data_IF_676193361619
#
_entry.id   IF_676193361619
#
_cell.length_a   1.000
_cell.length_b   1.000
_cell.length_c   1.000
_cell.angle_alpha   90.00
_cell.angle_beta   90.00
_cell.angle_gamma   90.00
#
_symmetry.space_group_name_H-M   'P 1'
#
loop_
_entity.id
_entity.type
_entity.pdbx_description
1 polymer ?
#
# COMPACT_ATOMS: atom_id res chain seq x y z
N UNK A 1 15.06 -0.12 6.31
CA UNK A 1 15.94 -0.59 5.03
C UNK A 1 16.84 -1.39 5.05
N UNK A 2 17.90 -1.22 4.31
CA UNK A 2 19.03 -2.13 4.18
C UNK A 2 19.97 -1.08 3.52
N UNK A 3 21.10 -0.86 3.55
CA UNK A 3 22.20 0.05 2.56
C UNK A 3 22.51 -0.65 1.39
N UNK A 4 22.28 -0.34 0.25
CA UNK A 4 22.78 -0.66 -0.86
C UNK A 4 23.20 0.40 -1.80
N UNK A 5 24.23 -0.08 -2.24
CA UNK A 5 25.17 1.21 -2.75
C UNK A 5 24.86 1.46 -4.30
N UNK A 6 24.04 0.58 -4.66
CA UNK A 6 23.09 0.82 -6.55
C UNK A 6 22.14 1.73 -6.03
N UNK A 7 21.94 2.15 -5.06
CA UNK A 7 20.40 3.11 -4.87
C UNK A 7 21.16 4.30 -4.64
N UNK A 8 20.07 5.58 -5.69
CA UNK A 8 20.57 6.70 -5.52
C UNK A 8 20.98 7.24 -4.29
N UNK A 9 20.05 7.36 -3.29
CA UNK A 9 20.31 7.91 -2.24
C UNK A 9 21.21 7.18 -1.60
N UNK A 10 21.69 6.14 -0.86
CA UNK A 10 23.33 5.59 -0.84
C UNK A 10 24.41 5.84 -1.64
N UNK A 11 24.25 5.94 -2.58
CA UNK A 11 25.32 6.24 -3.28
C UNK A 11 25.40 7.90 -2.97
N UNK A 12 24.64 8.80 -3.42
CA UNK A 12 25.60 10.00 -2.79
C UNK A 12 25.68 10.12 -1.41
N UNK A 13 25.28 9.72 -0.29
CA UNK A 13 25.45 9.64 0.95
C UNK A 13 26.69 9.45 1.43
N UNK A 14 27.22 8.34 0.49
CA UNK A 14 28.53 7.45 0.03
C UNK A 14 29.36 8.68 -0.26
N UNK A 15 29.42 9.24 -0.81
CA UNK A 15 30.16 10.14 -1.25
C UNK A 15 30.15 11.85 -0.38
N UNK A 16 29.34 11.86 0.34
CA UNK A 16 29.65 12.70 1.48
C UNK A 16 28.66 14.20 0.87
N UNK A 17 27.72 13.53 0.35
CA UNK A 17 26.31 14.56 -0.22
C UNK A 17 25.85 14.46 0.47
N UNK A 18 25.29 15.87 1.33
CA UNK A 18 23.85 16.07 1.84
C UNK A 18 22.74 15.43 1.41
N UNK A 19 21.81 14.72 1.85
CA UNK A 19 20.37 14.07 0.79
C UNK A 19 19.46 13.85 1.50
N UNK A 20 18.36 14.50 1.39
CA UNK A 20 17.11 13.86 1.60
C UNK A 20 16.27 13.58 1.15
N UNK A 21 15.58 12.14 1.92
CA UNK A 21 14.73 11.16 1.10
C UNK A 21 13.59 11.43 1.53
N UNK A 22 12.69 12.09 0.55
CA UNK A 22 11.03 11.81 0.43
C UNK A 22 10.45 10.79 0.09
N UNK A 23 10.05 9.66 1.03
CA UNK A 23 8.93 8.62 1.01
C UNK A 23 7.78 9.26 0.92
N UNK A 24 7.11 8.37 -0.37
CA UNK A 24 5.45 9.27 -0.12
C UNK A 24 4.81 7.66 0.13
N UNK A 25 3.87 7.72 0.89
CA UNK A 25 2.93 6.80 0.93
C UNK A 25 1.71 6.80 0.33
N UNK A 26 0.55 6.17 0.06
CA UNK A 26 -0.44 5.94 0.03
C UNK A 26 -1.44 6.65 0.77
N UNK A 27 -1.78 7.85 -0.04
CA UNK A 27 -3.46 8.73 0.78
C UNK A 27 -4.67 7.86 0.52
N UNK A 28 -5.25 7.69 1.18
CA UNK A 28 -6.79 7.23 1.35
C UNK A 28 -7.47 7.89 -0.19
N UNK A 29 -7.82 7.04 -0.78
CA UNK A 29 -8.42 7.06 -2.13
C UNK A 29 -7.81 7.57 -3.41
N UNK A 30 -6.64 8.04 -3.32
CA UNK A 30 -5.51 8.79 -4.12
C UNK A 30 -4.86 7.83 -4.98
N UNK A 31 -5.23 7.41 -5.75
CA UNK A 31 -4.76 6.42 -6.55
C UNK A 31 -4.42 7.16 -7.70
N UNK A 32 -4.56 8.16 -7.99
CA UNK A 32 -3.92 9.35 -9.10
C UNK A 32 -2.82 9.62 -8.17
N UNK A 33 -2.94 9.86 -7.23
CA UNK A 33 -1.38 10.50 -6.44
C UNK A 33 -1.45 11.83 -5.95
N UNK A 34 -2.82 12.60 -6.59
CA UNK A 34 -2.76 14.64 -6.45
C UNK A 34 -2.19 14.61 -5.39
N UNK A 35 -2.99 14.49 -4.62
CA UNK A 35 -2.82 14.36 -2.77
C UNK A 35 -1.96 14.22 -2.45
N UNK A 36 -1.01 12.97 -2.98
CA UNK A 36 0.78 12.56 -2.26
C UNK A 36 1.26 13.79 -2.88
N UNK A 37 0.83 13.85 -4.32
CA UNK A 37 2.05 15.23 -5.53
C UNK A 37 1.74 16.03 -4.59
N UNK A 38 0.76 16.73 -4.16
CA UNK A 38 0.54 18.22 -3.28
C UNK A 38 1.93 18.08 -2.21
N UNK A 39 1.44 17.07 -1.14
CA UNK A 39 2.37 16.80 0.09
C UNK A 39 3.75 16.76 -0.18
N UNK A 40 4.17 15.96 -1.33
CA UNK A 40 5.51 15.86 -1.37
C UNK A 40 5.94 17.44 -2.24
N UNK A 41 5.05 18.01 -2.79
CA UNK A 41 5.26 19.75 -3.13
C UNK A 41 5.70 20.44 -1.80
N UNK A 42 4.69 20.67 -1.18
CA UNK A 42 4.63 21.20 -0.28
C UNK A 42 6.27 21.02 1.05
N UNK A 43 6.52 20.02 0.93
CA UNK A 43 7.32 19.11 1.87
C UNK A 43 8.78 19.76 1.56
N UNK A 44 9.07 19.68 -0.02
CA UNK A 44 10.17 20.21 -0.53
C UNK A 44 10.03 21.97 -0.23
N UNK A 45 8.83 22.88 -0.70
CA UNK A 45 8.78 24.15 0.09
C UNK A 45 9.65 23.86 1.05
N UNK A 46 8.91 23.33 2.05
CA UNK A 46 9.21 23.97 4.02
C UNK A 46 10.76 23.13 3.94
N UNK A 47 10.82 21.92 3.62
CA UNK A 47 12.83 21.85 3.47
C UNK A 47 14.08 23.01 2.84
N UNK A 48 13.08 23.80 1.90
CA UNK A 48 13.97 24.46 1.11
C UNK A 48 14.21 25.83 2.38
N UNK A 49 12.53 26.57 2.60
CA UNK A 49 12.05 27.07 3.37
C UNK A 49 13.26 27.29 4.50
N UNK A 50 13.39 26.26 5.50
CA UNK A 50 14.01 25.65 6.63
C UNK A 50 15.71 25.84 6.29
N UNK A 51 16.00 25.05 5.21
CA UNK A 51 17.45 25.45 5.06
C UNK A 51 18.25 26.69 4.64
N UNK A 52 17.26 28.18 4.10
CA UNK A 52 17.66 28.50 3.68
C UNK A 52 17.68 30.07 5.13
N UNK A 53 16.31 29.81 6.34
CA UNK A 53 15.80 30.49 7.23
C UNK A 53 16.94 29.96 8.44
N UNK A 54 17.40 28.49 8.36
CA UNK A 54 17.81 28.03 9.64
C UNK A 54 19.48 27.61 9.09
N UNK A 55 20.46 27.98 10.17
CA UNK A 55 21.76 27.12 9.62
C UNK A 55 21.76 25.61 10.27
N UNK A 56 20.92 24.81 9.85
CA UNK A 56 21.00 23.26 10.51
C UNK A 56 22.68 23.02 10.78
N UNK A 57 22.95 22.98 12.20
CA UNK A 57 24.19 22.06 12.25
C UNK A 57 24.56 20.40 12.44
N UNK A 58 23.13 20.23 11.98
CA UNK A 58 23.13 18.85 12.62
C UNK A 58 22.65 18.12 13.63
N UNK A 59 23.03 18.90 15.31
CA UNK A 59 22.78 19.21 16.35
C UNK A 59 21.42 17.81 16.97
N UNK A 60 20.40 17.93 16.14
CA UNK A 60 19.05 17.99 16.73
C UNK A 60 18.43 16.17 16.22
N UNK A 61 19.29 15.28 15.41
CA UNK A 61 19.35 13.92 14.94
C UNK A 61 18.04 13.23 15.70
N UNK A 62 18.57 13.66 16.97
CA UNK A 62 18.23 12.17 17.89
C UNK A 62 16.49 11.53 18.05
N UNK A 63 15.75 12.86 17.49
CA UNK A 63 14.23 12.28 17.55
C UNK A 63 14.12 12.05 16.27
N UNK A 64 14.83 12.06 15.25
CA UNK A 64 14.58 11.17 13.81
C UNK A 64 14.24 9.70 14.64
N UNK A 65 15.56 9.35 15.45
CA UNK A 65 15.50 8.16 15.82
C UNK A 65 14.74 7.49 16.10
N UNK A 66 13.24 8.07 17.22
CA UNK A 66 12.17 7.77 18.06
C UNK A 66 10.93 7.44 16.77
N UNK A 67 11.61 7.88 15.32
CA UNK A 67 10.40 7.60 14.76
C UNK A 67 10.18 6.14 14.65
N UNK A 68 8.77 5.84 14.53
CA UNK A 68 8.76 4.38 13.81
C UNK A 68 9.09 3.91 12.33
N UNK A 69 9.65 2.60 12.36
CA UNK A 69 10.15 2.34 11.02
C UNK A 69 8.62 1.95 10.47
N UNK A 70 8.32 2.22 8.90
CA UNK A 70 7.45 1.89 8.33
C UNK A 70 7.24 0.45 8.34
N UNK A 71 6.13 -0.43 8.22
CA UNK A 71 6.19 -1.86 7.97
C UNK A 71 5.33 -2.04 6.55
N UNK A 72 5.57 -3.15 6.53
CA UNK A 72 4.34 -3.59 4.86
C UNK A 72 3.34 -4.32 5.69
N UNK A 73 2.49 -3.62 6.47
CA UNK A 73 1.31 -3.64 6.78
C UNK A 73 0.24 -3.51 6.28
N UNK A 74 -0.22 -3.29 4.82
CA UNK A 74 -1.08 -2.92 4.35
C UNK A 74 -1.41 -3.35 3.32
N UNK A 75 -2.62 -3.44 2.73
CA UNK A 75 -3.09 -4.05 1.28
C UNK A 75 -4.04 -3.22 0.87
N UNK A 76 -4.67 -3.43 -0.01
CA UNK A 76 -5.55 -2.59 -0.75
C UNK A 76 -7.16 -2.89 -0.21
N UNK A 77 -7.46 -3.81 -0.22
CA UNK A 77 -8.77 -4.24 0.20
C UNK A 77 -8.54 -5.91 0.94
N UNK A 78 -9.37 -5.51 2.18
CA UNK A 78 -9.52 -6.76 3.25
C UNK A 78 -10.63 -7.41 2.97
N UNK A 79 -11.28 -8.32 2.88
CA UNK A 79 -12.48 -9.53 3.40
C UNK A 79 -12.05 -10.22 4.14
N UNK A 80 -12.77 -9.92 5.55
CA UNK A 80 -12.57 -10.35 7.21
C UNK A 80 -13.91 -11.05 7.29
N UNK A 81 -13.24 -12.02 8.19
CA UNK A 81 -14.23 -13.43 8.53
C UNK A 81 -14.55 -13.86 7.43
N UNK A 82 -14.18 -14.81 6.17
CA UNK A 82 -14.41 -15.58 5.10
C UNK A 82 -14.35 -16.98 5.63
N UNK A 83 -15.08 -17.63 5.36
CA UNK A 83 -15.32 -18.94 5.56
C UNK A 83 -14.85 -19.61 4.03
N UNK A 84 -13.39 -20.33 4.14
CA UNK A 84 -12.69 -20.93 3.59
C UNK A 84 -12.27 -22.33 3.77
N UNK A 85 -12.80 -23.93 3.12
CA UNK A 85 -12.47 -24.62 3.38
C UNK A 85 -12.80 -24.66 4.90
N UNK A 86 -14.10 -24.78 5.49
CA UNK A 86 -14.26 -24.35 6.68
C UNK A 86 -13.42 -23.83 7.99
N UNK A 87 -12.77 -23.29 7.90
CA UNK A 87 -11.81 -22.51 8.43
C UNK A 87 -12.76 -21.03 8.13
N UNK A 88 -12.09 -20.10 9.48
CA UNK A 88 -12.37 -18.85 9.12
C UNK A 88 -11.09 -18.07 9.07
N UNK A 89 -10.84 -17.74 8.02
CA UNK A 89 -9.66 -16.70 7.15
C UNK A 89 -10.09 -15.13 6.93
N UNK A 90 -9.26 -14.22 7.08
CA UNK A 90 -9.10 -12.86 6.07
C UNK A 90 -8.69 -13.34 4.78
N UNK A 91 -8.88 -12.35 3.83
CA UNK A 91 -8.22 -12.60 2.29
C UNK A 91 -8.03 -10.98 1.98
N UNK A 92 -6.35 -10.88 1.84
CA UNK A 92 -6.08 -9.90 1.25
C UNK A 92 -6.36 -9.77 -0.30
N UNK A 93 -6.37 -8.59 -0.91
CA UNK A 93 -5.97 -8.03 -2.07
C UNK A 93 -4.96 -7.06 -2.24
N UNK A 94 -4.14 -7.14 -2.95
CA UNK A 94 -3.41 -6.12 -3.52
C UNK A 94 -3.59 -5.79 -5.13
N UNK A 95 -4.06 -4.49 -5.65
CA UNK A 95 -3.78 -4.41 -6.73
C UNK A 95 -2.42 -3.92 -7.40
N UNK A 96 -2.37 -4.59 -9.00
CA UNK A 96 -1.31 -4.98 -9.96
C UNK A 96 -1.70 -3.53 -10.84
N UNK A 97 -0.51 -3.00 -10.89
CA UNK A 97 -0.51 -2.16 -12.17
C UNK A 97 -0.12 -2.86 -13.67
N UNK A 98 -1.24 -2.97 -14.35
CA UNK A 98 -1.24 -3.22 -15.65
C UNK A 98 -0.82 -2.58 -16.83
N UNK A 99 -0.29 -2.54 -17.52
CA UNK A 99 0.04 -1.58 -18.80
C UNK A 99 -0.28 -1.92 -20.17
N UNK A 100 -2.32 -1.62 -20.22
CA UNK A 100 -2.94 -1.61 -21.22
C UNK A 100 -3.29 -1.16 -22.00
N UNK A 101 -2.45 -1.26 -23.74
CA UNK A 101 -2.85 -0.07 -24.54
C UNK A 101 -2.28 1.32 -23.90
N UNK A 102 -1.27 1.53 -23.73
CA UNK A 102 -0.75 2.97 -23.20
C UNK A 102 -1.34 3.31 -21.73
N UNK A 103 -2.61 2.62 -21.40
CA UNK A 103 -3.39 2.97 -19.95
C UNK A 103 -2.63 2.47 -18.98
N UNK A 104 -2.57 2.87 -18.07
CA UNK A 104 -2.67 1.71 -16.60
C UNK A 104 -3.79 1.62 -16.10
N UNK A 105 -3.98 0.04 -15.82
CA UNK A 105 -5.25 -0.42 -15.40
C UNK A 105 -4.84 -1.13 -14.12
N UNK A 106 -5.48 -1.13 -12.93
CA UNK A 106 -5.41 -1.97 -11.92
C UNK A 106 -6.13 -3.03 -11.87
N UNK A 107 -5.27 -4.34 -12.25
CA UNK A 107 -6.41 -5.73 -11.39
C UNK A 107 -5.91 -6.17 -10.04
N UNK A 108 -7.03 -6.62 -9.39
CA UNK A 108 -7.21 -7.21 -8.06
C UNK A 108 -6.72 -8.18 -8.12
N UNK A 109 -5.48 -8.39 -7.18
CA UNK A 109 -5.24 -9.75 -6.87
C UNK A 109 -4.94 -10.47 -5.52
N UNK A 110 -5.41 -11.56 -4.76
CA UNK A 110 -5.49 -12.17 -3.91
C UNK A 110 -4.13 -12.76 -3.29
N UNK A 111 -3.73 -11.77 -2.38
CA UNK A 111 -2.11 -11.37 -2.40
C UNK A 111 -1.93 -12.67 -1.09
N UNK A 112 -2.89 -12.51 -0.13
CA UNK A 112 -2.85 -13.55 0.74
C UNK A 112 -4.02 -13.50 1.51
N UNK A 113 -3.69 -15.03 2.06
CA UNK A 113 -5.23 -15.83 2.89
C UNK A 113 -4.81 -16.06 4.33
N UNK A 114 -5.28 -15.86 5.48
CA UNK A 114 -4.94 -16.47 6.58
C UNK A 114 -5.69 -15.24 7.78
N UNK A 115 -4.57 -15.48 9.02
CA UNK A 115 -4.94 -14.66 9.99
C UNK A 115 -4.07 -13.07 9.64
N UNK A 116 -5.07 -12.12 9.04
CA UNK A 116 -4.62 -10.94 8.93
C UNK A 116 -4.83 -9.84 10.09
N UNK A 117 -4.64 -10.21 11.32
CA UNK A 117 -5.44 -9.14 12.37
C UNK A 117 -4.79 -8.09 12.46
N UNK A 118 -3.08 -8.01 12.30
CA UNK A 118 -1.68 -7.70 12.39
C UNK A 118 -2.17 -6.71 11.19
N UNK A 119 -2.71 -6.77 10.10
CA UNK A 119 -3.03 -5.93 8.76
C UNK A 119 -3.98 -4.82 8.40
N UNK A 120 -3.81 -4.30 7.49
CA UNK A 120 -5.05 -3.05 7.83
C UNK A 120 -5.11 -3.37 6.07
N UNK A 121 -6.52 -2.76 5.59
CA UNK A 121 -6.66 -2.47 4.21
C UNK A 121 -7.04 -1.34 4.34
N UNK A 122 -7.00 -0.53 2.82
CA UNK A 122 -7.21 0.64 2.16
C UNK A 122 -9.05 0.45 2.41
N UNK A 123 -9.71 -0.74 1.87
CA UNK A 123 -10.78 -0.84 2.43
C UNK A 123 -10.97 -1.78 2.75
N UNK A 124 -11.98 -1.88 4.04
CA UNK A 124 -12.18 -3.51 4.31
C UNK A 124 -13.42 -3.66 4.52
N UNK A 125 -14.16 -4.89 4.45
CA UNK A 125 -15.61 -5.37 4.42
C UNK A 125 -15.48 -6.91 5.38
N UNK A 126 -16.83 -6.74 5.87
CA UNK A 126 -16.86 -8.05 7.00
C UNK A 126 -17.65 -9.15 6.39
N UNK A 127 -17.37 -9.80 6.34
CA UNK A 127 -18.42 -11.01 5.45
C UNK A 127 -19.09 -12.08 6.24
N UNK A 128 -18.79 -11.45 7.74
CA UNK A 128 -19.90 -12.42 8.73
C UNK A 128 -19.58 -13.96 8.55
N UNK A 129 -18.71 -14.16 8.35
CA UNK A 129 -18.43 -16.12 8.54
C UNK A 129 -19.50 -16.64 7.21
N UNK A 130 -19.11 -15.70 5.93
CA UNK A 130 -19.80 -16.42 4.50
C UNK A 130 -18.52 -16.85 3.70
N UNK A 131 -19.17 -18.05 2.99
CA UNK A 131 -18.04 -18.44 2.06
C UNK A 131 -18.38 -16.98 1.08
N UNK A 132 -16.68 -17.13 0.59
CA UNK A 132 -16.46 -16.50 0.04
C UNK A 132 -15.58 -17.20 -1.67
N UNK A 133 -16.41 -16.80 -3.02
CA UNK A 133 -16.39 -18.07 -4.27
C UNK A 133 -15.37 -16.70 -5.29
N UNK A 134 -14.96 -17.58 -5.99
CA UNK A 134 -14.43 -17.44 -7.49
C UNK A 134 -16.11 -17.01 -8.28
N UNK A 135 -15.53 -17.12 -9.81
CA UNK A 135 -16.85 -16.79 -10.88
C UNK A 135 -17.52 -18.16 -10.96
N UNK A 136 -16.09 -19.14 -10.45
CA UNK A 136 -16.92 -20.28 -10.79
C UNK A 136 -17.29 -21.26 -10.09
N UNK A 137 -17.22 -20.52 -8.45
CA UNK A 137 -17.97 -20.89 -7.85
C UNK A 137 -17.60 -22.14 -6.78
N UNK A 138 -16.18 -21.68 -7.16
CA UNK A 138 -14.91 -22.75 -6.22
C UNK A 138 -14.43 -21.55 -5.18
N UNK A 139 -13.94 -22.38 -4.23
CA UNK A 139 -13.38 -21.27 -3.22
C UNK A 139 -12.26 -20.74 -3.88
N UNK A 140 -11.89 -19.41 -3.54
CA UNK A 140 -10.62 -18.72 -3.49
C UNK A 140 -9.41 -19.10 -2.79
N UNK A 141 -8.15 -18.75 -3.87
CA UNK A 141 -6.97 -19.16 -3.77
C UNK A 141 -5.98 -18.04 -3.71
N UNK A 142 -5.30 -17.68 -3.19
CA UNK A 142 -3.55 -16.99 -3.34
C UNK A 142 -3.03 -16.97 -4.57
N UNK A 143 -3.18 -15.69 -5.45
CA UNK A 143 -2.97 -15.19 -6.72
C UNK A 143 -4.49 -15.56 -7.54
N UNK A 144 -5.10 -15.49 -7.26
CA UNK A 144 -6.67 -15.28 -7.85
C UNK A 144 -6.71 -13.85 -7.86
N UNK A 145 -6.88 -13.59 -9.47
CA UNK A 145 -6.49 -12.54 -10.14
C UNK A 145 -8.71 -11.92 -10.89
N UNK A 146 -9.07 -11.26 -10.01
CA UNK A 146 -10.54 -10.56 -10.42
C UNK A 146 -10.44 -9.24 -10.27
N UNK A 147 -12.11 -8.70 -10.74
CA UNK A 147 -12.50 -7.90 -10.04
C UNK A 147 -13.82 -8.06 -9.12
N UNK A 148 -14.09 -9.15 -9.02
CA UNK A 148 -14.82 -9.52 -7.58
C UNK A 148 -14.72 -10.66 -7.40
N UNK A 149 -15.73 -10.71 -5.87
CA UNK A 149 -15.71 -12.39 -5.74
C UNK A 149 -16.72 -12.39 -5.00
N UNK A 150 -17.58 -13.30 -5.15
CA UNK A 150 -18.73 -14.35 -4.87
C UNK A 150 -19.14 -14.44 -3.33
N UNK A 151 -20.16 -13.84 -3.04
CA UNK A 151 -20.84 -14.56 -1.84
C UNK A 151 -22.61 -14.68 -2.14
N UNK A 152 -22.81 -15.61 -1.39
CA UNK A 152 -24.45 -15.85 -1.60
C UNK A 152 -24.75 -15.24 -2.89
N UNK A 153 -24.25 -15.94 -3.91
CA UNK A 153 -24.58 -14.98 -5.80
C UNK A 153 -24.40 -13.89 -5.68
N UNK A 154 -24.24 -13.27 -5.03
CA UNK A 154 -23.99 -11.64 -5.04
C UNK A 154 -22.26 -11.09 -5.27
N UNK A 155 -21.82 -10.16 -6.05
CA UNK A 155 -21.00 -9.79 -6.56
C UNK A 155 -20.31 -8.55 -5.42
N UNK A 156 -19.51 -9.34 -4.85
CA UNK A 156 -18.52 -8.06 -3.73
C UNK A 156 -17.73 -7.60 -4.75
N UNK A 157 -17.30 -6.20 -5.78
CA UNK A 157 -16.59 -5.33 -6.26
C UNK A 157 -14.94 -5.29 -5.61
N UNK A 158 -13.96 -5.61 -5.38
CA UNK A 158 -12.58 -5.73 -5.18
C UNK A 158 -11.76 -5.00 -6.09
N UNK A 159 -12.39 -3.93 -6.18
CA UNK A 159 -11.29 -3.44 -7.68
C UNK A 159 -11.22 -1.94 -7.29
N UNK A 160 -10.37 -1.22 -8.10
CA UNK A 160 -10.56 0.10 -7.99
C UNK A 160 -11.81 1.02 -8.74
N UNK A 161 -12.97 1.56 -7.81
CA UNK A 161 -13.72 2.48 -8.51
C UNK A 161 -13.22 3.51 -9.54
N UNK A 162 -13.02 3.49 -10.82
CA UNK A 162 -12.71 4.95 -11.63
C UNK A 162 -13.97 5.82 -11.25
N UNK A 163 -13.86 6.75 -10.65
CA UNK A 163 -14.86 7.61 -10.74
C UNK A 163 -15.03 8.69 -12.05
#
# INVERSE_FOLDING_TARGET
>A
DAFNINCVGDTFQSFGIPTILFEAGHFQEDYEREITRELIFQSCLVSLHYIVNNNPDGSRYRPYLQIPMNEKLFFDFIIRNAVLNNEIVDIAFQFQEILQDGDIIFSSRIEKIGDLSNFYGHKEINVNKHPILTHDMVPVFEGYENDFVMQKNERILVNVTKN
#
